data_IF_000758106627
#
_entry.id   IF_000758106627
#
_cell.length_a   1.000
_cell.length_b   1.000
_cell.length_c   1.000
_cell.angle_alpha   90.00
_cell.angle_beta   90.00
_cell.angle_gamma   90.00
#
_symmetry.space_group_name_H-M   'P 1'
#
loop_
_entity.id
_entity.type
_entity.pdbx_description
1 polymer ?
#
# COMPACT_ATOMS: atom_id res chain seq x y z
N UNK A 1 12.75 -0.50 15.77
CA UNK A 1 11.23 -0.12 15.88
C UNK A 1 10.87 1.10 14.96
N UNK A 2 10.11 1.28 14.20
CA UNK A 2 9.65 2.32 13.48
C UNK A 2 9.02 3.45 14.47
N UNK A 3 8.85 4.23 14.10
CA UNK A 3 7.87 5.48 15.15
C UNK A 3 7.95 6.49 14.41
N UNK A 4 7.25 7.60 15.22
CA UNK A 4 6.68 8.93 15.01
C UNK A 4 8.25 9.95 13.87
N UNK A 5 8.71 9.74 14.65
CA UNK A 5 10.21 10.48 14.57
C UNK A 5 10.86 9.92 13.34
N UNK A 6 10.92 8.97 12.49
CA UNK A 6 11.18 7.98 11.84
C UNK A 6 10.12 8.43 10.34
N UNK A 7 9.08 8.61 10.90
CA UNK A 7 8.02 9.01 9.81
C UNK A 7 8.39 10.54 9.70
N UNK A 8 8.33 11.31 10.57
CA UNK A 8 8.57 12.98 10.15
C UNK A 8 10.38 12.96 9.28
N UNK A 9 11.03 12.29 9.83
CA UNK A 9 12.44 12.29 9.36
C UNK A 9 11.98 11.55 7.54
N UNK A 10 11.24 11.04 7.54
CA UNK A 10 11.39 10.47 5.95
C UNK A 10 9.77 11.74 5.09
N UNK A 11 9.01 12.07 6.06
CA UNK A 11 8.48 13.25 5.22
C UNK A 11 9.32 14.36 4.61
N UNK A 12 10.06 14.47 5.60
CA UNK A 12 11.19 15.77 5.37
C UNK A 12 12.07 15.37 3.89
N UNK A 13 13.21 13.77 4.30
CA UNK A 13 13.61 13.73 3.03
C UNK A 13 12.76 13.36 1.59
N UNK A 14 11.43 13.23 1.71
CA UNK A 14 10.68 13.16 1.09
C UNK A 14 10.71 14.34 -0.01
N UNK A 15 10.19 15.46 0.72
CA UNK A 15 9.82 16.96 0.20
C UNK A 15 8.77 16.79 -0.27
N UNK A 16 9.16 17.37 -1.25
CA UNK A 16 8.55 17.36 -2.99
C UNK A 16 8.05 16.48 -3.99
N UNK A 17 8.93 15.82 -3.49
CA UNK A 17 9.44 14.69 -4.69
C UNK A 17 8.40 13.21 -4.96
N UNK A 18 7.35 13.41 -3.47
CA UNK A 18 6.08 13.00 -3.27
C UNK A 18 4.70 14.01 -3.36
N UNK A 19 3.91 13.31 -3.94
CA UNK A 19 2.65 14.48 -4.39
C UNK A 19 1.98 14.42 -3.15
N UNK A 20 1.64 15.50 -2.82
CA UNK A 20 0.53 15.32 -1.38
C UNK A 20 -0.76 14.89 -2.06
N UNK A 21 -1.26 13.84 -2.03
CA UNK A 21 -2.46 13.12 -2.72
C UNK A 21 -3.84 14.34 -2.14
N UNK A 22 -4.41 13.87 -3.11
CA UNK A 22 -6.27 14.86 -2.38
C UNK A 22 -6.96 13.91 -1.56
N UNK A 23 -7.27 14.52 -0.97
CA UNK A 23 -8.79 13.80 -0.19
C UNK A 23 -9.96 14.24 -0.68
N UNK A 24 -10.45 13.09 -1.11
CA UNK A 24 -11.39 13.52 -1.78
C UNK A 24 -12.53 13.19 -1.20
N UNK A 25 -13.98 13.94 -1.44
CA UNK A 25 -15.30 13.56 -1.31
C UNK A 25 -16.18 13.31 -2.59
N UNK A 26 -17.12 13.12 -2.43
CA UNK A 26 -18.48 12.71 -3.20
C UNK A 26 -19.55 12.69 -2.50
N UNK A 27 -20.88 13.66 -2.57
CA UNK A 27 -21.83 13.29 -2.12
C UNK A 27 -22.82 12.45 -2.39
N UNK A 28 -22.51 11.55 -3.75
CA UNK A 28 -23.08 9.85 -4.24
C UNK A 28 -22.43 8.99 -2.92
N UNK A 29 -21.37 8.96 -2.94
CA UNK A 29 -20.15 8.42 -1.90
C UNK A 29 -20.86 8.32 -0.78
N UNK A 30 -21.33 9.27 -0.28
CA UNK A 30 -21.87 9.60 1.06
C UNK A 30 -23.42 9.14 1.37
N UNK A 31 -23.81 8.92 0.42
CA UNK A 31 -25.20 8.29 -0.07
C UNK A 31 -25.56 7.04 0.26
N UNK A 32 -24.60 6.06 -0.60
CA UNK A 32 -24.13 5.08 -0.47
C UNK A 32 -23.55 4.56 0.64
N UNK A 33 -22.32 4.93 1.26
CA UNK A 33 -22.09 5.01 2.35
C UNK A 33 -23.20 5.08 4.03
N UNK A 34 -24.06 6.05 3.62
CA UNK A 34 -24.87 6.23 4.98
C UNK A 34 -24.23 7.30 5.92
N UNK A 35 -22.69 7.72 5.36
CA UNK A 35 -22.31 8.58 6.53
C UNK A 35 -20.91 9.63 5.68
N UNK A 36 -20.88 10.51 5.88
CA UNK A 36 -19.15 11.29 5.38
C UNK A 36 -18.32 10.18 5.22
N UNK A 37 -18.08 10.09 4.12
CA UNK A 37 -16.98 9.66 3.34
C UNK A 37 -15.77 9.99 2.70
N UNK A 38 -15.06 10.34 2.89
CA UNK A 38 -13.56 11.05 2.34
C UNK A 38 -12.50 9.53 1.66
N UNK A 39 -11.72 9.96 0.78
CA UNK A 39 -10.93 9.11 -0.08
C UNK A 39 -9.62 9.81 -0.36
N UNK A 40 -8.49 9.20 0.82
CA UNK A 40 -6.78 9.61 0.04
C UNK A 40 -6.56 8.90 -1.16
N UNK A 41 -6.20 9.54 -1.80
CA UNK A 41 -6.05 9.14 -3.44
C UNK A 41 -4.57 9.05 -4.19
N UNK A 42 -4.29 7.88 -3.28
CA UNK A 42 -2.78 7.21 -3.05
C UNK A 42 -2.38 6.62 -4.53
N UNK A 43 -3.53 6.16 -5.51
CA UNK A 43 -3.06 6.02 -6.82
C UNK A 43 -2.95 7.21 -7.61
N UNK A 44 -3.04 8.20 -7.44
CA UNK A 44 -2.10 9.50 -7.77
C UNK A 44 -0.73 10.15 -7.66
N UNK A 45 -0.48 8.89 -6.44
CA UNK A 45 0.58 9.06 -6.16
C UNK A 45 1.92 8.87 -7.49
N UNK A 46 3.07 8.85 -7.15
CA UNK A 46 4.31 8.52 -9.05
C UNK A 46 4.08 6.97 -8.61
N UNK A 47 4.38 6.64 -9.81
CA UNK A 47 4.02 5.25 -10.05
C UNK A 47 2.59 4.53 -10.14
N UNK A 48 1.73 5.22 -9.55
CA UNK A 48 0.34 5.10 -9.52
C UNK A 48 0.11 4.43 -8.41
N UNK A 49 0.66 4.50 -7.19
CA UNK A 49 0.32 3.97 -5.98
C UNK A 49 1.29 4.51 -4.41
N UNK A 50 0.70 4.16 -3.04
CA UNK A 50 1.67 4.71 -2.34
C UNK A 50 3.03 4.25 -1.97
N UNK A 51 2.92 2.79 -2.48
CA UNK A 51 4.70 2.49 -2.53
C UNK A 51 5.98 3.19 -2.99
N UNK A 52 5.63 4.77 -3.94
CA UNK A 52 7.29 5.90 -3.96
C UNK A 52 7.66 6.02 -2.90
N UNK A 53 6.57 6.26 -1.40
CA UNK A 53 6.71 6.68 -0.68
C UNK A 53 7.84 6.00 0.54
N UNK A 54 6.94 5.06 0.43
CA UNK A 54 8.64 3.69 1.43
C UNK A 54 9.58 3.49 0.46
N UNK A 55 9.72 3.12 -1.00
CA UNK A 55 10.82 3.09 -1.95
C UNK A 55 11.60 4.79 -1.64
N UNK A 56 11.34 5.88 -1.36
CA UNK A 56 12.10 7.07 -1.75
C UNK A 56 12.73 7.03 0.00
N UNK A 57 11.68 7.14 0.91
CA UNK A 57 12.21 6.61 2.23
C UNK A 57 13.26 5.57 2.75
N UNK A 58 13.37 4.52 2.16
CA UNK A 58 14.54 3.53 2.13
C UNK A 58 15.50 3.81 1.11
N UNK A 59 15.74 4.34 0.25
CA UNK A 59 16.71 4.75 -0.55
C UNK A 59 17.64 5.53 0.21
N UNK A 60 16.70 6.91 0.42
CA UNK A 60 16.67 8.03 1.18
C UNK A 60 17.76 8.04 2.37
N UNK A 61 16.91 6.71 3.02
CA UNK A 61 17.68 6.75 4.62
C UNK A 61 19.03 6.04 4.63
N UNK A 62 19.23 5.43 3.69
CA UNK A 62 20.90 4.78 3.38
C UNK A 62 21.89 5.26 3.34
N UNK A 63 23.24 5.33 4.37
CA UNK A 63 24.13 5.90 4.21
C UNK A 63 24.62 6.10 2.38
N UNK A 64 25.30 7.53 2.41
CA UNK A 64 25.65 7.56 1.22
C UNK A 64 26.62 6.72 0.65
N UNK A 65 27.49 6.10 1.19
CA UNK A 65 28.45 5.37 0.72
C UNK A 65 27.69 3.47 0.70
N UNK A 66 26.82 3.57 1.07
CA UNK A 66 25.57 2.05 1.54
C UNK A 66 24.96 2.20 0.04
N UNK A 67 24.45 3.30 -0.02
CA UNK A 67 23.58 3.82 -1.16
C UNK A 67 23.90 4.07 -2.50
N UNK A 68 25.47 4.60 -2.72
CA UNK A 68 25.89 4.24 -3.91
C UNK A 68 26.58 2.92 -4.32
N UNK A 69 25.90 2.33 -3.74
CA UNK A 69 26.41 0.76 -4.32
C UNK A 69 25.26 0.22 -4.96
N UNK A 70 23.98 0.43 -4.70
CA UNK A 70 22.62 0.15 -5.13
C UNK A 70 21.81 -0.79 -4.20
N UNK A 71 20.53 -0.57 -5.15
CA UNK A 71 19.58 -1.37 -4.13
C UNK A 71 19.21 -2.81 -4.66
N UNK A 72 18.53 -3.59 -3.92
CA UNK A 72 17.63 -4.83 -4.44
C UNK A 72 15.96 -4.96 -4.43
N UNK A 73 15.42 -5.20 -4.84
CA UNK A 73 14.08 -5.83 -4.53
C UNK A 73 13.09 -6.96 -5.30
N UNK A 74 12.21 -7.51 -4.28
CA UNK A 74 11.55 -8.39 -5.37
C UNK A 74 10.19 -8.08 -5.07
N UNK A 75 9.96 -7.68 -6.51
CA UNK A 75 8.09 -7.43 -6.60
C UNK A 75 8.23 -7.64 -8.18
N UNK A 76 7.36 -7.73 -8.77
CA UNK A 76 6.47 -7.48 -10.16
C UNK A 76 5.51 -6.36 -10.11
N UNK A 77 5.06 -5.98 -8.95
CA UNK A 77 4.37 -5.15 -9.11
C UNK A 77 4.54 -3.02 -8.31
N UNK A 78 3.56 -2.98 -7.31
CA UNK A 78 3.71 -1.28 -7.03
C UNK A 78 4.92 -1.06 -6.25
N UNK A 79 5.10 -1.84 -5.41
CA UNK A 79 7.05 -2.07 -4.71
C UNK A 79 8.04 -1.85 -5.41
N UNK A 80 8.09 -2.64 -6.68
CA UNK A 80 9.04 -2.56 -8.00
C UNK A 80 9.49 -1.29 -8.31
N UNK A 81 8.18 -0.76 -9.03
CA UNK A 81 7.73 0.46 -9.84
C UNK A 81 8.49 1.83 -8.45
N UNK A 82 8.12 1.33 -7.41
CA UNK A 82 8.19 2.73 -6.31
C UNK A 82 9.90 2.47 -5.89
N UNK A 83 10.20 1.69 -5.62
CA UNK A 83 12.03 1.60 -5.56
C UNK A 83 12.44 1.91 -6.70
N UNK A 84 12.25 1.69 -7.94
CA UNK A 84 12.93 1.87 -8.71
C UNK A 84 12.99 3.28 -9.48
N UNK A 85 11.98 4.14 -9.55
CA UNK A 85 11.49 5.53 -9.28
C UNK A 85 12.50 6.26 -8.58
N UNK A 86 12.74 5.63 -7.32
CA UNK A 86 13.02 6.30 -6.04
C UNK A 86 14.85 6.13 -6.06
N UNK A 87 15.18 5.01 -6.16
CA UNK A 87 16.43 5.07 -6.98
C UNK A 87 17.06 6.03 -8.33
N UNK A 88 16.22 5.76 -9.09
CA UNK A 88 16.57 6.71 -10.38
C UNK A 88 16.57 8.12 -10.11
N UNK A 89 15.84 8.53 -8.98
CA UNK A 89 15.82 9.95 -9.08
C UNK A 89 17.19 10.48 -7.85
N UNK A 90 17.69 9.17 -7.04
CA UNK A 90 18.75 9.58 -6.26
C UNK A 90 20.16 9.24 -6.76
N UNK A 91 19.98 9.08 -7.90
CA UNK A 91 21.42 8.42 -8.84
C UNK A 91 21.95 6.91 -8.77
N UNK A 92 20.91 6.28 -7.93
CA UNK A 92 21.62 5.16 -7.41
C UNK A 92 20.91 3.56 -8.51
N UNK A 93 21.88 2.94 -8.69
CA UNK A 93 21.97 1.14 -9.27
C UNK A 93 20.30 0.55 -8.46
N UNK A 94 19.85 -0.10 -9.21
CA UNK A 94 18.37 -0.81 -8.58
C UNK A 94 18.17 -1.92 -9.85
N UNK A 95 18.45 -3.29 -8.57
CA UNK A 95 18.09 -4.51 -9.24
C UNK A 95 16.92 -4.77 -8.76
N UNK A 96 15.72 -5.29 -9.94
CA UNK A 96 14.39 -5.79 -9.79
C UNK A 96 14.00 -6.99 -9.90
N UNK A 97 14.03 -8.02 -8.60
CA UNK A 97 13.74 -9.63 -9.49
C UNK A 97 12.25 -9.75 -9.75
N UNK A 98 11.97 -9.68 -10.43
CA UNK A 98 11.20 -10.62 -11.48
C UNK A 98 10.79 -11.90 -11.90
N UNK A 99 8.98 -12.56 -11.80
CA UNK A 99 9.16 -13.79 -12.65
C UNK A 99 9.08 -13.91 -13.73
N UNK A 100 9.37 -14.23 -14.35
CA UNK A 100 9.27 -14.47 -16.10
C UNK A 100 8.18 -14.44 -16.75
N UNK A 101 7.56 -15.26 -15.90
CA UNK A 101 6.21 -14.70 -16.25
C UNK A 101 4.53 -14.38 -15.61
N UNK A 102 5.91 -12.85 -15.29
CA UNK A 102 5.35 -11.22 -14.65
C UNK A 102 4.63 -10.91 -16.20
N UNK A 103 3.32 -10.26 -15.92
CA UNK A 103 2.85 -9.40 -17.47
C UNK A 103 3.75 -8.91 -18.06
N UNK A 104 4.48 -8.75 -19.07
CA UNK A 104 4.94 -7.51 -20.31
C UNK A 104 5.02 -6.37 -19.77
N UNK A 105 3.74 -5.62 -19.56
CA UNK A 105 4.09 -4.29 -19.08
C UNK A 105 4.74 -4.01 -17.88
N UNK A 106 4.40 -5.12 -16.92
CA UNK A 106 4.94 -4.70 -15.43
C UNK A 106 6.44 -4.83 -15.72
N UNK A 107 7.10 -5.42 -16.61
CA UNK A 107 8.43 -5.73 -16.34
C UNK A 107 9.23 -4.18 -17.33
N UNK A 108 8.25 -3.97 -18.39
CA UNK A 108 8.72 -2.84 -18.98
C UNK A 108 8.35 -1.79 -18.80
N UNK A 109 7.97 -1.80 -17.39
CA UNK A 109 7.74 -0.23 -16.72
C UNK A 109 8.34 0.22 -15.99
N UNK A 110 9.02 -1.23 -15.22
CA UNK A 110 10.08 -0.96 -14.07
C UNK A 110 11.63 -1.08 -14.43
N UNK A 111 11.70 -1.45 -16.21
CA UNK A 111 12.80 -1.36 -16.82
C UNK A 111 12.70 0.39 -17.29
N UNK A 112 11.63 1.08 -17.80
CA UNK A 112 11.60 2.54 -18.14
C UNK A 112 12.19 3.15 -17.25
N UNK A 113 11.60 2.83 -15.69
CA UNK A 113 12.51 3.86 -14.57
C UNK A 113 13.87 3.10 -14.49
N UNK A 114 14.71 2.59 -15.23
CA UNK A 114 16.09 2.59 -15.10
C UNK A 114 16.29 1.90 -14.46
N UNK A 115 15.87 0.79 -13.53
CA UNK A 115 15.96 -0.44 -12.64
C UNK A 115 16.51 -1.85 -13.67
N UNK A 116 17.44 -2.52 -13.39
CA UNK A 116 17.80 -3.77 -13.73
C UNK A 116 17.36 -4.87 -13.52
N UNK A 117 16.44 -5.70 -14.45
CA UNK A 117 15.10 -6.67 -13.79
C UNK A 117 16.07 -8.09 -14.56
N UNK A 118 15.76 -8.67 -13.72
CA UNK A 118 16.59 -9.93 -13.28
C UNK A 118 15.41 -10.67 -13.15
N UNK A 119 15.50 -11.31 -14.37
CA UNK A 119 14.32 -12.27 -14.16
C UNK A 119 14.36 -14.34 -14.04
N UNK A 120 13.49 -14.72 -12.84
CA UNK A 120 13.86 -15.63 -13.16
C UNK A 120 12.22 -17.30 -12.77
N UNK A 121 12.89 -18.01 -13.01
CA UNK A 121 11.70 -19.07 -13.23
C UNK A 121 10.87 -19.64 -11.79
N UNK A 122 9.93 -18.99 -11.65
CA UNK A 122 8.97 -19.37 -10.27
C UNK A 122 9.10 -20.86 -10.03
N UNK A 123 9.04 -21.81 -10.83
CA UNK A 123 8.90 -23.22 -10.69
C UNK A 123 9.69 -23.90 -10.08
N UNK A 124 10.56 -23.51 -10.66
CA UNK A 124 12.43 -24.15 -10.95
C UNK A 124 13.50 -23.43 -9.60
N UNK A 125 13.46 -21.96 -9.38
CA UNK A 125 14.14 -21.40 -9.13
C UNK A 125 13.81 -20.81 -8.05
N UNK A 126 14.89 -20.30 -6.78
CA UNK A 126 14.42 -19.36 -5.71
C UNK A 126 15.17 -18.10 -5.93
N UNK A 127 13.72 -17.47 -5.79
CA UNK A 127 14.05 -16.11 -5.80
C UNK A 127 15.11 -15.38 -4.80
N UNK A 128 14.55 -15.51 -3.69
CA UNK A 128 15.62 -15.13 -2.38
C UNK A 128 16.98 -15.71 -2.39
N UNK A 129 17.48 -17.09 -3.28
CA UNK A 129 18.70 -17.42 -2.98
C UNK A 129 19.21 -16.38 -3.78
N UNK A 130 18.45 -16.11 -5.55
CA UNK A 130 19.08 -14.74 -6.24
C UNK A 130 19.28 -14.10 -5.77
N UNK A 131 18.79 -13.20 -5.02
CA UNK A 131 18.46 -11.58 -4.57
C UNK A 131 19.97 -12.06 -3.50
N UNK A 132 20.10 -13.09 -2.20
CA UNK A 132 21.03 -12.91 -1.53
C UNK A 132 22.38 -13.01 -2.19
N UNK A 133 22.40 -13.57 -3.38
CA UNK A 133 23.67 -14.04 -3.87
C UNK A 133 24.00 -12.24 -4.50
N UNK A 134 22.75 -12.07 -5.29
CA UNK A 134 23.28 -10.74 -5.77
C UNK A 134 23.57 -9.51 -5.06
N UNK A 135 23.05 -9.43 -3.92
CA UNK A 135 23.14 -8.62 -3.29
C UNK A 135 24.62 -8.99 -2.35
N UNK A 136 24.97 -10.04 -2.02
CA UNK A 136 26.23 -10.16 -1.58
C UNK A 136 27.30 -10.03 -2.29
N UNK A 137 27.14 -10.21 -3.99
CA UNK A 137 28.24 -10.15 -4.74
C UNK A 137 28.66 -8.82 -5.26
N UNK A 138 27.60 -7.92 -5.41
CA UNK A 138 27.36 -6.26 -5.50
C UNK A 138 27.27 -5.36 -4.28
N UNK A 139 26.86 -5.97 -3.40
CA UNK A 139 26.65 -5.24 -1.81
C UNK A 139 25.33 -4.34 -1.94
N UNK A 140 24.67 -5.34 -2.69
CA UNK A 140 23.23 -3.97 -2.49
C UNK A 140 22.28 -4.39 -1.37
N UNK A 141 21.31 -3.05 -1.35
CA UNK A 141 20.59 -3.45 -0.38
C UNK A 141 19.55 -4.28 -0.63
N UNK A 142 19.04 -4.95 0.39
CA UNK A 142 17.13 -5.51 -0.07
C UNK A 142 16.66 -4.08 0.48
N UNK A 143 15.57 -3.51 0.15
CA UNK A 143 13.94 -3.07 0.60
C UNK A 143 13.60 -3.84 0.12
N UNK A 144 12.41 -4.15 1.45
CA UNK A 144 11.75 -5.37 1.90
C UNK A 144 10.36 -4.48 1.24
N UNK A 145 9.38 -5.16 0.80
CA UNK A 145 8.07 -4.07 0.57
C UNK A 145 7.19 -3.98 1.98
N UNK A 146 7.14 -4.25 2.85
CA UNK A 146 6.20 -4.01 4.00
C UNK A 146 6.69 -4.39 5.32
N UNK A 147 7.71 -5.65 5.52
CA UNK A 147 8.49 -5.95 6.86
C UNK A 147 9.75 -5.06 7.12
N UNK A 148 9.85 -3.88 6.86
CA UNK A 148 11.20 -2.60 6.94
C UNK A 148 10.80 -1.70 7.50
N UNK A 149 11.70 -1.00 8.99
CA UNK A 149 11.24 -0.24 8.91
C UNK A 149 11.43 1.50 8.63
N UNK A 150 12.25 1.32 7.50
CA UNK A 150 12.71 2.62 6.63
C UNK A 150 11.22 2.63 5.62
N UNK A 151 10.75 1.69 5.13
CA UNK A 151 9.55 1.33 4.45
C UNK A 151 8.30 1.85 4.60
N UNK A 152 7.69 1.33 6.35
CA UNK A 152 6.79 1.34 7.09
C UNK A 152 6.99 2.90 6.71
N UNK A 153 8.25 3.62 7.63
CA UNK A 153 8.00 5.02 7.80
C UNK A 153 7.40 5.77 6.42
N UNK A 154 8.34 5.39 5.93
CA UNK A 154 7.46 6.37 4.02
C UNK A 154 6.29 6.08 3.98
N UNK A 155 5.55 5.16 4.77
CA UNK A 155 4.53 4.84 3.69
C UNK A 155 3.71 5.66 5.23
N UNK A 156 4.16 5.75 6.26
CA UNK A 156 3.27 6.54 7.27
C UNK A 156 3.25 8.28 7.39
N UNK A 157 4.04 8.15 6.06
CA UNK A 157 3.78 10.14 5.64
C UNK A 157 2.18 10.05 5.36
N UNK A 158 1.81 9.32 4.53
CA UNK A 158 -0.01 9.45 4.35
C UNK A 158 -0.46 9.71 5.66
N UNK A 159 -0.49 9.00 6.32
CA UNK A 159 -1.12 9.41 7.84
C UNK A 159 -0.89 10.82 8.29
N UNK A 160 -0.06 11.34 8.26
CA UNK A 160 0.70 12.54 8.35
C UNK A 160 0.21 13.20 7.23
N UNK A 161 -0.66 13.37 6.12
CA UNK A 161 -1.36 13.96 5.49
C UNK A 161 -2.80 13.38 5.98
N UNK A 162 -2.99 12.37 6.29
CA UNK A 162 -4.33 12.41 6.45
C UNK A 162 -5.05 13.30 7.83
N UNK A 163 -3.84 13.25 8.74
CA UNK A 163 -4.23 14.32 9.55
C UNK A 163 -4.10 15.50 9.61
N UNK A 164 -3.62 16.24 8.77
CA UNK A 164 -3.31 17.55 8.53
C UNK A 164 -4.60 17.81 7.13
N UNK A 165 -4.61 17.11 6.49
CA UNK A 165 -5.75 17.54 5.58
C UNK A 165 -7.43 17.20 6.47
N UNK A 166 -7.03 16.49 7.50
CA UNK A 166 -8.66 16.03 8.32
C UNK A 166 -8.76 17.65 9.02
N UNK A 167 -7.75 18.17 9.64
CA UNK A 167 -7.74 19.18 10.58
C UNK A 167 -7.93 20.20 9.60
N UNK A 168 -7.97 20.35 8.09
CA UNK A 168 -8.02 22.03 7.32
C UNK A 168 -9.77 21.42 6.87
N UNK A 169 -9.94 20.36 7.08
CA UNK A 169 -11.40 19.92 6.77
C UNK A 169 -12.64 20.08 8.26
N UNK A 170 -11.85 20.62 9.47
CA UNK A 170 -12.25 20.36 11.02
C UNK A 170 -13.31 19.25 10.91
N UNK A 171 -12.11 17.50 10.72
CA UNK A 171 -12.92 16.40 11.01
C UNK A 171 -12.33 16.03 12.12
N UNK A 172 -12.87 15.89 13.42
CA UNK A 172 -12.46 16.13 14.65
C UNK A 172 -12.34 14.62 15.23
N UNK A 173 -13.03 13.64 14.31
CA UNK A 173 -12.84 11.62 14.36
C UNK A 173 -13.18 11.15 13.48
N UNK A 174 -12.73 10.01 12.89
CA UNK A 174 -12.79 9.60 11.73
C UNK A 174 -12.31 8.06 12.09
N UNK A 175 -12.75 7.07 11.40
CA UNK A 175 -12.63 5.60 11.44
C UNK A 175 -12.00 5.73 10.11
N UNK A 176 -10.30 5.21 9.83
CA UNK A 176 -9.52 5.01 8.95
C UNK A 176 -9.15 3.94 7.98
N UNK A 177 -9.82 3.24 6.62
CA UNK A 177 -9.94 2.16 6.61
C UNK A 177 -8.79 1.76 5.24
N UNK A 178 -7.94 1.13 5.99
CA UNK A 178 -6.83 0.82 4.81
C UNK A 178 -6.24 -0.37 4.02
N UNK A 179 -6.27 -0.47 2.92
CA UNK A 179 -5.98 -1.62 2.43
C UNK A 179 -4.56 -2.19 3.01
N UNK A 180 -5.10 -3.40 3.38
CA UNK A 180 -3.95 -4.24 3.93
C UNK A 180 -3.57 -5.62 3.35
N UNK A 181 -2.17 -5.73 3.15
CA UNK A 181 -1.64 -6.72 2.82
C UNK A 181 -0.42 -7.38 4.04
N UNK A 182 0.71 -7.39 3.84
CA UNK A 182 1.71 -7.55 4.82
C UNK A 182 1.78 -6.35 6.04
N UNK A 183 0.91 -5.46 5.83
CA UNK A 183 0.43 -4.30 7.28
C UNK A 183 1.68 -2.95 6.84
N UNK A 184 2.40 -2.85 6.08
CA UNK A 184 3.32 -1.92 6.12
C UNK A 184 2.31 -0.57 5.85
N UNK A 185 1.26 -0.75 5.18
CA UNK A 185 1.03 0.81 4.80
C UNK A 185 -0.11 1.63 6.27
N UNK A 186 -0.46 0.11 6.82
CA UNK A 186 -1.57 0.37 7.81
C UNK A 186 -0.79 0.61 9.04
N UNK A 187 0.36 -0.01 9.22
CA UNK A 187 1.22 0.12 10.40
C UNK A 187 2.00 1.65 10.47
N UNK A 188 2.68 2.06 9.41
CA UNK A 188 2.96 3.35 8.88
C UNK A 188 1.59 4.74 9.22
N UNK A 189 0.41 4.11 9.23
CA UNK A 189 -0.75 5.30 8.85
C UNK A 189 -0.94 5.22 10.31
N UNK A 190 -1.09 4.10 10.87
CA UNK A 190 -1.63 3.99 12.65
C UNK A 190 -0.62 5.16 13.63
N UNK A 191 0.60 4.68 13.43
CA UNK A 191 1.88 5.23 13.88
C UNK A 191 1.26 6.95 13.87
N UNK A 192 1.76 7.53 12.52
CA UNK A 192 1.50 8.88 12.06
C UNK A 192 -0.18 9.21 12.93
N UNK A 193 -1.12 8.71 12.76
CA UNK A 193 -2.66 8.96 13.45
C UNK A 193 -2.54 8.80 14.70
N UNK A 194 -1.73 8.38 15.80
CA UNK A 194 -2.00 7.80 17.27
C UNK A 194 -1.30 9.02 17.63
N UNK A 195 -0.07 9.53 16.87
CA UNK A 195 0.57 10.38 16.93
C UNK A 195 -0.17 12.54 16.82
N UNK A 196 -0.53 12.06 15.93
CA UNK A 196 -1.16 13.39 14.96
C UNK A 196 -2.66 13.73 14.98
N UNK A 197 -3.45 12.51 15.40
CA UNK A 197 -4.59 12.79 15.37
C UNK A 197 -5.48 11.41 16.06
N UNK A 198 -5.15 11.55 17.47
CA UNK A 198 -5.64 10.18 18.45
C UNK A 198 -7.11 9.50 18.48
N UNK A 199 -8.08 10.64 17.98
CA UNK A 199 -9.04 10.45 18.04
C UNK A 199 -9.79 9.88 15.96
N UNK A 200 -8.74 9.10 15.34
CA UNK A 200 -8.69 8.54 14.27
C UNK A 200 -8.29 7.12 14.28
N UNK A 201 -9.30 6.42 14.14
CA UNK A 201 -9.05 5.23 14.49
C UNK A 201 -8.97 4.17 13.25
N UNK A 202 -7.63 3.34 12.61
CA UNK A 202 -6.99 2.68 11.75
C UNK A 202 -7.47 1.39 12.04
N UNK A 203 -8.38 0.63 10.79
CA UNK A 203 -9.01 -0.46 10.45
C UNK A 203 -8.32 -1.01 8.99
N UNK A 204 -8.10 -2.45 9.55
CA UNK A 204 -7.86 -3.20 7.83
C UNK A 204 -8.49 -3.52 7.36
N UNK A 205 -8.26 -3.45 5.96
CA UNK A 205 -9.80 -3.76 4.75
C UNK A 205 -8.73 -4.66 3.88
N UNK A 206 -9.29 -6.26 3.66
CA UNK A 206 -8.47 -7.10 3.45
C UNK A 206 -9.67 -8.25 2.16
N UNK A 207 -8.98 -8.37 0.76
CA UNK A 207 -9.93 -9.64 0.41
C UNK A 207 -10.64 -10.60 1.20
N UNK A 208 -12.02 -11.08 1.10
CA UNK A 208 -12.30 -12.75 1.59
C UNK A 208 -11.00 -13.36 1.39
N UNK A 209 -10.62 -14.52 2.32
CA UNK A 209 -9.53 -15.21 1.83
C UNK A 209 -8.52 -15.26 2.06
N UNK A 210 -7.92 -13.95 2.12
CA UNK A 210 -7.16 -13.17 2.13
C UNK A 210 -6.78 -12.35 4.16
N UNK A 211 -7.78 -12.21 4.35
CA UNK A 211 -7.89 -11.82 5.68
C UNK A 211 -7.18 -12.02 6.87
N UNK A 212 -5.55 -12.48 6.72
CA UNK A 212 -4.96 -12.82 7.92
C UNK A 212 -4.94 -11.85 8.90
N UNK A 213 -4.31 -10.11 8.51
CA UNK A 213 -3.89 -9.66 9.28
C UNK A 213 -5.48 -9.33 10.21
N UNK A 214 -6.68 -9.22 9.42
CA UNK A 214 -8.04 -9.43 10.11
C UNK A 214 -8.20 -10.49 11.92
N UNK A 215 -7.82 -11.77 10.87
CA UNK A 215 -7.57 -13.23 11.99
C UNK A 215 -6.45 -12.78 12.90
N UNK A 216 -5.39 -12.14 12.63
CA UNK A 216 -4.39 -12.18 13.62
C UNK A 216 -4.33 -11.10 14.51
N UNK A 217 -5.16 -9.67 14.18
CA UNK A 217 -5.50 -9.00 15.05
C UNK A 217 -6.75 -9.37 16.06
N UNK A 218 -7.90 -10.35 15.81
CA UNK A 218 -8.87 -11.21 16.54
C UNK A 218 -8.38 -12.06 17.29
N UNK A 219 -7.22 -13.07 16.66
CA UNK A 219 -6.55 -13.75 17.58
C UNK A 219 -5.15 -13.34 18.66
N UNK A 220 -4.39 -12.34 18.40
CA UNK A 220 -3.60 -12.00 19.75
C UNK A 220 -2.56 -12.63 18.78
N UNK A 221 -2.49 -13.24 17.73
CA UNK A 221 -0.90 -13.77 17.42
C UNK A 221 -1.43 -13.91 15.21
N UNK A 222 0.23 -14.35 14.87
CA UNK A 222 -0.19 -14.26 13.23
C UNK A 222 -0.59 -15.38 12.37
N UNK A 223 -1.53 -15.19 11.93
CA UNK A 223 -2.54 -16.30 11.37
C UNK A 223 -1.95 -16.09 9.89
N UNK A 224 -1.97 -16.95 8.96
CA UNK A 224 -1.60 -17.56 7.65
C UNK A 224 -2.76 -17.93 6.62
N UNK A 225 -2.59 -17.40 5.76
CA UNK A 225 -3.44 -17.24 4.35
C UNK A 225 -3.31 -19.27 4.11
N UNK A 226 -4.70 -19.84 3.53
CA UNK A 226 -4.16 -21.31 3.02
C UNK A 226 -3.71 -21.29 1.99
N UNK A 227 -4.09 -20.11 1.14
CA UNK A 227 -3.22 -20.08 -0.73
C UNK A 227 -2.39 -18.84 -0.24
N UNK A 228 -1.58 -18.84 -1.52
CA UNK A 228 -1.04 -17.65 -2.05
C UNK A 228 -1.14 -16.98 -3.54
N UNK A 229 -2.79 -17.06 -3.66
CA UNK A 229 -2.87 -17.08 -5.17
C UNK A 229 -4.75 -17.03 -5.37
N UNK A 230 -4.80 -16.63 -6.29
CA UNK A 230 -6.28 -16.77 -6.55
C UNK A 230 -6.99 -15.55 -6.53
N UNK A 231 -6.50 -14.41 -6.00
CA UNK A 231 -7.43 -13.61 -6.17
C UNK A 231 -7.38 -11.73 -6.50
N UNK A 232 -8.24 -11.58 -7.59
CA UNK A 232 -8.00 -10.61 -8.18
C UNK A 232 -7.10 -9.03 -7.34
N UNK A 233 -7.28 -9.24 -6.11
CA UNK A 233 -6.69 -8.39 -5.08
C UNK A 233 -5.16 -8.80 -5.31
N UNK A 234 -4.27 -8.10 -6.33
CA UNK A 234 -2.84 -8.97 -6.83
C UNK A 234 -2.15 -8.27 -5.50
N UNK A 235 -2.32 -7.11 -5.34
CA UNK A 235 -1.61 -6.11 -4.29
C UNK A 235 -1.22 -6.24 -3.28
N UNK A 236 -2.31 -7.10 -2.54
CA UNK A 236 -2.47 -7.48 -1.58
C UNK A 236 -2.81 -8.81 -0.68
N UNK A 237 -2.34 -9.51 -1.61
CA UNK A 237 -2.29 -11.04 -1.60
C UNK A 237 -0.56 -11.58 -0.94
N UNK A 238 -0.95 -11.51 0.74
CA UNK A 238 0.15 -11.85 1.22
C UNK A 238 0.07 -13.01 2.35
N UNK A 239 1.06 -13.82 2.27
CA UNK A 239 0.86 -14.89 3.18
C UNK A 239 0.81 -14.93 4.52
N UNK A 240 0.91 -13.89 5.39
CA UNK A 240 0.88 -13.62 6.86
C UNK A 240 1.52 -11.68 6.54
N UNK A 241 1.06 -11.46 8.10
CA UNK A 241 1.72 -10.23 8.37
C UNK A 241 2.64 -10.28 8.53
N UNK A 242 3.41 -8.83 8.28
CA UNK A 242 5.07 -8.68 8.98
C UNK A 242 5.42 -8.83 10.29
N UNK A 243 6.47 -9.44 11.14
CA UNK A 243 7.03 -9.31 12.14
C UNK A 243 7.05 -8.33 12.75
N UNK A 244 7.81 -7.22 12.08
CA UNK A 244 7.88 -5.46 12.58
C UNK A 244 6.06 -4.87 11.92
N UNK A 245 5.28 -5.47 11.32
CA UNK A 245 3.88 -4.61 11.24
C UNK A 245 2.89 -5.37 11.78
N UNK A 246 2.51 -6.32 12.47
CA UNK A 246 2.36 -7.33 13.30
C UNK A 246 2.03 -6.29 14.60
N UNK A 247 3.24 -6.41 15.43
CA UNK A 247 2.92 -5.70 17.07
C UNK A 247 2.18 -4.94 16.52
N UNK A 248 2.75 -3.80 15.98
CA UNK A 248 2.47 -2.21 15.70
C UNK A 248 0.64 -2.27 15.27
N UNK A 249 0.15 -2.91 14.37
CA UNK A 249 -1.18 -3.03 14.03
C UNK A 249 -2.15 -3.33 15.72
N UNK A 250 -1.78 -4.98 16.21
CA UNK A 250 -2.24 -5.06 17.28
C UNK A 250 -2.42 -4.16 18.60
N UNK A 251 -1.12 -3.02 18.73
CA UNK A 251 -1.44 -2.36 19.35
C UNK A 251 -1.84 -0.75 19.36
N UNK A 252 -2.54 -0.65 17.97
CA UNK A 252 -2.99 0.74 16.98
C UNK A 252 -4.11 0.10 16.77
N UNK A 253 -4.28 -0.90 15.67
CA UNK A 253 -6.09 -0.52 15.00
C UNK A 253 -6.90 -1.14 15.96
N UNK A 254 -8.05 -1.00 14.98
CA UNK A 254 -9.45 -1.88 15.35
C UNK A 254 -9.58 -3.19 14.56
N UNK A 255 -10.62 -3.37 14.58
CA UNK A 255 -11.38 -4.90 14.14
C UNK A 255 -11.16 -4.48 12.59
N UNK A 256 -10.43 -5.28 11.82
CA UNK A 256 -10.11 -5.67 10.12
C UNK A 256 -11.70 -5.93 9.82
N UNK A 257 -11.94 -5.23 8.52
CA UNK A 257 -13.04 -5.62 7.68
C UNK A 257 -12.45 -6.27 6.58
N UNK A 258 -13.45 -7.69 5.86
CA UNK A 258 -12.97 -8.20 4.65
C UNK A 258 -13.87 -8.01 4.11
N UNK A 259 -13.71 -8.15 2.94
CA UNK A 259 -14.56 -7.32 1.37
C UNK A 259 -14.50 -8.77 0.32
N UNK A 260 -15.65 -8.63 -0.44
CA UNK A 260 -15.63 -9.37 -1.64
C UNK A 260 -14.81 -8.95 -2.56
N UNK A 261 -14.36 -9.78 -3.66
CA UNK A 261 -13.97 -9.45 -4.50
C UNK A 261 -15.01 -8.34 -5.59
N UNK A 262 -16.24 -8.66 -5.59
CA UNK A 262 -17.62 -8.30 -6.41
C UNK A 262 -17.33 -6.70 -5.77
N UNK A 263 -17.52 -6.49 -4.31
CA UNK A 263 -17.40 -5.06 -3.59
C UNK A 263 -16.41 -4.44 -4.34
N UNK A 264 -15.23 -5.50 -4.13
CA UNK A 264 -13.66 -4.68 -4.50
C UNK A 264 -14.16 -3.88 -6.12
N UNK A 265 -14.56 -4.76 -6.81
CA UNK A 265 -15.03 -4.11 -8.35
C UNK A 265 -16.20 -3.15 -8.68
N UNK A 266 -17.19 -3.37 -7.72
CA UNK A 266 -18.11 -2.29 -7.41
C UNK A 266 -17.37 -0.84 -7.00
N UNK A 267 -16.83 -0.84 -6.04
CA UNK A 267 -16.15 0.19 -5.57
C UNK A 267 -15.19 0.67 -6.72
N UNK A 268 -14.41 -0.09 -7.58
CA UNK A 268 -13.56 0.70 -8.67
C UNK A 268 -14.25 1.29 -9.04
N UNK A 269 -15.80 0.99 -9.81
CA UNK A 269 -16.39 1.36 -10.89
C UNK A 269 -16.84 2.82 -10.08
N UNK A 270 -17.12 2.56 -8.56
CA UNK A 270 -17.79 4.02 -8.24
C UNK A 270 -16.58 4.73 -7.88
N UNK A 271 -15.21 4.79 -7.59
CA UNK A 271 -14.50 5.59 -7.84
C UNK A 271 -14.10 6.00 -9.19
N UNK A 272 -14.09 5.20 -10.50
CA UNK A 272 -14.30 6.04 -11.81
C UNK A 272 -15.34 6.58 -12.31
N UNK A 273 -16.53 6.48 -11.37
CA UNK A 273 -17.89 7.36 -12.04
C UNK A 273 -18.03 8.38 -11.24
N UNK A 274 -17.68 8.51 -9.48
CA UNK A 274 -17.97 9.59 -9.07
C UNK A 274 -16.51 10.39 -8.69
N UNK A 275 -15.70 9.81 -8.72
CA UNK A 275 -14.47 10.60 -7.94
C UNK A 275 -13.04 10.80 -9.53
N UNK A 276 -13.65 9.82 -10.71
CA UNK A 276 -13.49 10.26 -12.25
C UNK A 276 -11.28 9.51 -11.47
N UNK A 277 -11.50 8.86 -10.87
CA UNK A 277 -10.07 8.02 -10.60
C UNK A 277 -10.09 6.77 -10.79
N UNK A 278 -8.39 6.20 -11.49
CA UNK A 278 -8.93 4.77 -11.64
C UNK A 278 -7.76 4.21 -10.48
N UNK A 279 -8.53 3.16 -9.58
CA UNK A 279 -8.09 1.93 -8.73
C UNK A 279 -8.18 0.67 -9.03
N UNK A 280 -6.67 -0.13 -8.73
CA UNK A 280 -6.59 -1.39 -8.71
C UNK A 280 -7.79 -1.85 -7.49
N UNK A 281 -8.16 -3.36 -8.10
CA UNK A 281 -8.77 -4.09 -6.62
C UNK A 281 -8.21 -4.10 -5.80
N UNK A 282 -6.95 -4.33 -5.20
CA UNK A 282 -6.60 -4.18 -4.25
C UNK A 282 -6.42 -2.83 -3.30
N UNK A 283 -6.17 -1.72 -4.25
CA UNK A 283 -6.52 -0.10 -3.97
C UNK A 283 -7.90 0.43 -3.24
N UNK A 284 -8.90 -0.25 -4.01
CA UNK A 284 -10.35 -0.68 -3.77
C UNK A 284 -10.72 -1.19 -2.01
N UNK A 285 -10.51 -1.91 -1.58
CA UNK A 285 -10.99 -3.03 -0.33
C UNK A 285 -11.46 -2.07 0.20
N UNK A 286 -10.25 -0.90 1.03
CA UNK A 286 -10.87 0.08 2.02
C UNK A 286 -11.88 1.07 1.43
N UNK A 287 -12.04 1.17 0.16
CA UNK A 287 -13.12 1.78 -0.16
C UNK A 287 -14.47 0.89 -0.16
N UNK A 288 -14.74 -0.25 -0.73
CA UNK A 288 -15.53 -1.03 -0.30
C UNK A 288 -16.37 -1.31 0.72
N UNK A 289 -15.20 -1.51 2.27
CA UNK A 289 -15.28 -1.37 2.96
C UNK A 289 -16.14 -0.39 3.48
N UNK A 290 -15.94 1.07 3.01
CA UNK A 290 -16.47 1.81 3.30
C UNK A 290 -17.99 2.09 2.84
N UNK A 291 -18.39 1.62 1.35
CA UNK A 291 -19.24 1.90 1.29
C UNK A 291 -20.85 0.82 1.40
N UNK A 292 -20.14 -0.40 1.79
CA UNK A 292 -20.89 -1.59 1.78
C UNK A 292 -20.92 -2.54 3.09
N UNK A 293 -19.64 -1.99 4.03
CA UNK A 293 -19.90 -2.27 5.70
C UNK A 293 -20.14 -1.31 6.62
N UNK A 294 -20.69 -0.46 6.20
CA UNK A 294 -21.74 0.58 7.04
C UNK A 294 -21.88 -0.04 8.72
N UNK A 295 -22.76 -1.20 8.83
CA UNK A 295 -22.73 -1.85 9.94
C UNK A 295 -21.38 -2.10 11.04
N UNK A 296 -20.47 -2.24 10.38
CA UNK A 296 -19.36 -2.58 11.18
C UNK A 296 -18.94 -1.21 11.44
N UNK A 297 -18.95 -0.06 11.03
CA UNK A 297 -18.37 1.59 11.33
C UNK A 297 -19.33 1.90 12.18
N UNK A 298 -18.79 2.72 13.53
CA UNK A 298 -19.08 3.32 14.22
C UNK A 298 -19.65 4.83 14.09
N UNK A 299 -18.46 5.78 13.36
CA UNK A 299 -17.71 6.85 13.38
C UNK A 299 -18.63 7.74 12.04
N UNK A 300 -19.51 8.74 12.84
CA UNK A 300 -19.89 9.53 11.53
C UNK A 300 -19.34 9.95 10.33
N UNK A 301 -18.26 9.85 10.21
CA UNK A 301 -16.72 10.41 8.95
C UNK A 301 -15.91 9.21 8.53
N UNK A 302 -15.61 8.67 7.66
CA UNK A 302 -14.75 7.61 7.55
C UNK A 302 -14.05 8.56 6.48
N UNK A 303 -12.32 7.94 6.21
CA UNK A 303 -11.63 7.82 5.54
C UNK A 303 -11.14 6.44 4.79
N UNK A 304 -11.46 6.39 3.37
CA UNK A 304 -10.91 5.31 2.95
C UNK A 304 -9.38 5.52 2.15
N UNK A 305 -8.36 4.93 2.53
CA UNK A 305 -7.35 5.19 1.17
C UNK A 305 -7.18 4.48 0.05
N UNK A 306 -7.06 4.93 -0.69
CA UNK A 306 -7.24 4.44 -1.98
C UNK A 306 -5.79 3.92 -2.51
N UNK A 307 -5.22 3.14 -2.51
CA UNK A 307 -3.32 2.69 -2.38
C UNK A 307 -2.84 2.63 -3.20
N UNK A 308 -3.60 2.15 -4.47
CA UNK A 308 -3.32 2.08 -5.90
C UNK A 308 -3.58 2.11 -6.94
N UNK A 309 -3.60 2.46 -8.22
CA UNK A 309 -4.17 2.13 -9.34
C UNK A 309 -3.60 1.67 -10.68
N UNK A 310 -2.45 0.84 -10.88
CA UNK A 310 -1.66 -0.08 -11.56
C UNK A 310 -2.62 -1.12 -12.05
N UNK A 311 -3.79 -1.17 -12.33
CA UNK A 311 -4.91 -1.97 -12.52
C UNK A 311 -4.62 -2.73 -14.39
N UNK A 312 -5.19 -3.68 -14.18
CA UNK A 312 -4.94 -4.25 -15.64
C UNK A 312 -6.41 -3.81 -16.63
N UNK A 313 -5.98 -3.57 -17.83
CA UNK A 313 -6.60 -3.43 -18.23
C UNK A 313 -8.45 -3.99 -19.07
N UNK A 314 -8.22 -5.72 -18.78
CA UNK A 314 -8.93 -6.59 -19.16
C UNK A 314 -10.08 -6.83 -17.56
N UNK A 315 -9.17 -6.40 -16.49
CA UNK A 315 -9.76 -6.61 -15.09
C UNK A 315 -10.92 -5.24 -14.84
N UNK A 316 -10.16 -4.19 -15.72
CA UNK A 316 -10.85 -2.60 -15.71
C UNK A 316 -12.30 -2.64 -16.76
N UNK A 317 -12.20 -3.47 -17.52
CA UNK A 317 -12.69 -3.61 -18.77
C UNK A 317 -14.09 -4.61 -18.06
N UNK A 318 -13.46 -5.63 -17.34
CA UNK A 318 -14.44 -6.56 -16.96
C UNK A 318 -15.54 -5.38 -15.90
N UNK A 319 -14.89 -5.02 -14.80
CA UNK A 319 -15.41 -4.28 -13.65
C UNK A 319 -17.13 -3.35 -14.19
N UNK A 320 -16.42 -2.83 -15.31
CA UNK A 320 -16.88 -1.54 -16.34
C UNK A 320 -18.67 -2.50 -16.72
N UNK A 321 -18.19 -3.04 -17.49
CA UNK A 321 -18.64 -4.19 -18.00
C UNK A 321 -20.06 -4.50 -16.99
N UNK A 322 -19.75 -5.10 -15.66
CA UNK A 322 -20.51 -5.70 -14.74
C UNK A 322 -21.05 -4.46 -14.27
N UNK A 323 -20.80 -3.74 -13.49
CA UNK A 323 -21.03 -2.78 -12.72
C UNK A 323 -21.19 -1.23 -13.02
N UNK A 324 -20.70 -0.99 -14.17
CA UNK A 324 -20.62 0.45 -14.95
C UNK A 324 -21.99 1.03 -15.31
#
# INVERSE_FOLDING_TARGET
MTDISMIEAARERIGNHAVRTPLLSSHFLDEIAGRKLFVKAECLQRTGSFKFRGGWSAVSGLPAAVRAKGVIAFSSGNHAQGVALAARLHGVPAVIIMPSDAPKIKIDNTRAYGAEVVLYDRANEDRDAIGDRLSRERGLTLIRPYDEPLVIAGQGTVGLEIAEQGAELGIGAAEVLVPCGGGGLTSGISLALAAKAPNYKVRTSEPERFDDVARSLASGKIERNATASGSICDAIVTPQPGNITFPIMAGLCGKGIAVTEEEALRAMVLAFNRLKIVVEPGGAVALAAALFHGDELESETVIAVASGGNVDLGIMADALARFG
#
